data_IF_450647550676
#
_entry.id   IF_450647550676
#
_cell.length_a   1.000
_cell.length_b   1.000
_cell.length_c   1.000
_cell.angle_alpha   90.00
_cell.angle_beta   90.00
_cell.angle_gamma   90.00
#
_symmetry.space_group_name_H-M   'P 1'
#
loop_
_entity.id
_entity.type
_entity.pdbx_description
1 polymer ?
#
# COMPACT_ATOMS: atom_id res chain seq x y z
N UNK A 1 0.15 -46.87 -0.65
CA UNK A 1 0.84 -45.69 0.38
C UNK A 1 -0.68 -44.81 -0.16
N UNK A 2 -1.54 -44.92 0.63
CA UNK A 2 -2.62 -43.69 0.33
C UNK A 2 -2.27 -42.17 0.86
N UNK A 3 -2.67 -41.16 -0.63
CA UNK A 3 -2.37 -40.04 -0.60
C UNK A 3 -3.03 -39.15 -0.16
N UNK A 4 -2.18 -38.48 1.52
CA UNK A 4 -3.00 -37.59 2.15
C UNK A 4 -2.91 -36.42 2.28
N UNK A 5 -2.91 -36.25 0.91
CA UNK A 5 -2.50 -34.92 0.67
C UNK A 5 -4.45 -34.64 0.57
N UNK A 6 -5.02 -33.68 0.97
CA UNK A 6 -6.63 -33.22 0.53
C UNK A 6 -6.80 -32.57 -1.14
N UNK A 7 -7.97 -33.02 -1.13
CA UNK A 7 -8.06 -32.47 -2.62
C UNK A 7 -8.16 -30.49 -2.50
N UNK A 8 -8.79 -30.74 -1.92
CA UNK A 8 -9.24 -29.14 -1.30
C UNK A 8 -8.86 -28.83 0.52
N UNK A 9 -8.22 -27.64 0.54
CA UNK A 9 -7.90 -26.96 1.90
C UNK A 9 -8.92 -25.99 2.12
N UNK A 10 -9.84 -25.79 3.40
CA UNK A 10 -10.29 -24.61 3.42
C UNK A 10 -10.06 -24.13 5.03
N UNK A 11 -9.73 -23.07 5.36
CA UNK A 11 -9.35 -22.15 6.50
C UNK A 11 -9.53 -21.23 6.58
N UNK A 12 -10.03 -20.36 8.00
CA UNK A 12 -10.18 -19.73 8.18
C UNK A 12 -8.63 -18.68 8.57
N UNK A 13 -8.95 -17.39 7.26
CA UNK A 13 -7.54 -16.35 7.84
C UNK A 13 -8.35 -15.25 8.35
N UNK A 14 -7.66 -15.06 9.60
CA UNK A 14 -8.06 -13.78 10.36
C UNK A 14 -7.64 -12.31 9.26
N UNK A 15 -8.68 -11.63 9.12
CA UNK A 15 -8.64 -10.68 8.48
C UNK A 15 -8.14 -9.34 9.57
N UNK A 16 -7.19 -8.61 9.51
CA UNK A 16 -7.02 -7.51 10.20
C UNK A 16 -7.10 -6.12 9.18
N UNK A 17 -7.77 -5.25 9.72
CA UNK A 17 -8.04 -4.03 9.21
C UNK A 17 -8.06 -2.82 9.95
N UNK A 18 -7.21 -1.41 9.38
CA UNK A 18 -6.82 -0.95 10.17
C UNK A 18 -7.75 -0.32 10.89
N UNK A 19 -7.61 0.65 11.96
CA UNK A 19 -8.31 0.62 13.34
C UNK A 19 -8.53 2.26 12.65
N UNK A 20 -9.69 3.29 13.32
CA UNK A 20 -9.81 4.57 12.82
C UNK A 20 -8.74 5.23 12.97
N UNK A 21 -8.29 4.78 14.35
CA UNK A 21 -6.50 5.95 14.90
C UNK A 21 -5.62 5.45 13.89
N UNK A 22 -5.63 4.83 13.25
CA UNK A 22 -4.47 4.19 12.07
C UNK A 22 -4.49 5.25 11.10
N UNK A 23 -5.96 5.34 10.44
CA UNK A 23 -6.34 6.65 9.59
C UNK A 23 -5.89 7.50 10.16
N UNK A 24 -6.20 8.40 11.38
CA UNK A 24 -5.48 9.56 11.80
C UNK A 24 -4.46 10.06 12.18
N UNK A 25 -3.72 8.93 12.65
CA UNK A 25 -2.42 9.22 12.94
C UNK A 25 -1.17 8.59 12.31
N UNK A 26 -1.63 7.94 11.06
CA UNK A 26 -0.78 6.99 10.77
C UNK A 26 0.05 5.48 10.90
N UNK A 27 0.55 5.22 10.31
CA UNK A 27 1.20 3.79 10.83
C UNK A 27 2.97 3.49 10.79
N UNK A 28 3.45 2.87 11.26
CA UNK A 28 4.69 2.44 11.36
C UNK A 28 4.86 1.74 10.35
N UNK A 29 6.10 2.24 9.20
CA UNK A 29 6.57 1.05 8.49
C UNK A 29 7.94 0.89 8.70
N UNK A 30 8.77 -0.01 8.09
CA UNK A 30 9.99 -0.33 7.85
C UNK A 30 10.51 -0.55 5.99
N UNK A 31 11.53 -0.09 6.04
CA UNK A 31 12.39 -0.71 4.52
C UNK A 31 12.82 -2.09 4.79
N UNK A 32 12.80 -3.01 3.62
CA UNK A 32 13.44 -3.89 3.88
C UNK A 32 13.63 -4.26 2.33
N UNK A 33 14.84 -5.23 2.59
CA UNK A 33 15.27 -5.57 1.35
C UNK A 33 14.93 -7.12 0.81
N UNK A 34 14.03 -6.73 -0.03
CA UNK A 34 13.25 -7.72 -0.76
C UNK A 34 12.97 -7.67 -2.16
N UNK A 35 12.86 -8.43 -3.48
CA UNK A 35 12.18 -7.81 -4.13
C UNK A 35 11.55 -9.28 -4.73
N UNK A 36 10.53 -8.46 -5.98
CA UNK A 36 9.35 -9.65 -6.12
C UNK A 36 10.22 -9.85 -8.02
N UNK A 37 10.13 -11.34 -8.14
CA UNK A 37 10.37 -11.80 -9.49
C UNK A 37 9.91 -11.52 -10.53
N UNK A 38 8.49 -11.56 -9.70
CA UNK A 38 7.17 -10.99 -11.19
C UNK A 38 6.04 -10.40 -10.03
N UNK A 39 5.89 -9.06 -9.86
CA UNK A 39 5.38 -8.64 -9.35
C UNK A 39 3.69 -8.41 -9.76
N UNK A 40 3.31 -8.88 -10.39
CA UNK A 40 1.96 -9.10 -11.46
C UNK A 40 1.68 -10.32 -11.05
N UNK A 41 2.63 -11.36 -10.62
CA UNK A 41 2.41 -12.93 -10.01
C UNK A 41 1.43 -12.70 -8.94
N UNK A 42 0.49 -12.95 -8.39
CA UNK A 42 -0.52 -13.29 -6.97
C UNK A 42 0.51 -14.57 -6.95
N UNK A 43 1.79 -15.10 -6.40
CA UNK A 43 1.89 -16.40 -6.06
C UNK A 43 1.74 -16.77 -4.96
N UNK A 44 1.71 -17.61 -4.25
CA UNK A 44 1.50 -18.05 -2.52
C UNK A 44 3.56 -18.01 -2.90
N UNK A 45 4.35 -17.43 -2.02
CA UNK A 45 5.55 -17.76 -1.09
C UNK A 45 5.88 -17.55 0.18
N UNK A 46 5.78 -18.65 0.77
CA UNK A 46 5.50 -19.00 1.95
C UNK A 46 7.22 -18.25 2.67
N UNK A 47 8.15 -18.68 2.15
CA UNK A 47 9.47 -17.99 2.46
C UNK A 47 9.82 -16.68 2.54
N UNK A 48 8.90 -16.15 1.34
CA UNK A 48 8.93 -14.19 1.21
C UNK A 48 7.70 -13.80 2.34
N UNK A 49 6.32 -14.63 2.49
CA UNK A 49 5.40 -14.31 3.74
C UNK A 49 6.10 -14.29 4.99
N UNK A 50 6.94 -15.14 5.45
CA UNK A 50 7.65 -15.70 6.44
C UNK A 50 8.53 -14.53 7.24
N UNK A 51 9.81 -14.40 6.08
CA UNK A 51 10.40 -13.23 6.09
C UNK A 51 9.63 -11.62 6.03
N UNK A 52 9.03 -11.36 5.53
CA UNK A 52 8.51 -9.89 5.55
C UNK A 52 7.58 -9.88 7.11
N UNK A 53 6.91 -11.11 7.84
CA UNK A 53 6.34 -11.12 9.14
C UNK A 53 7.07 -11.38 10.15
N UNK A 54 8.40 -11.81 10.21
CA UNK A 54 9.49 -11.27 11.10
C UNK A 54 9.87 -10.76 11.04
N UNK A 55 10.36 -9.78 9.87
CA UNK A 55 10.60 -7.88 10.41
C UNK A 55 9.89 -7.41 10.81
N UNK A 56 8.69 -7.17 10.17
CA UNK A 56 7.08 -6.72 10.85
C UNK A 56 7.13 -6.80 12.68
N UNK A 57 7.48 -8.16 13.13
CA UNK A 57 6.95 -8.28 14.26
C UNK A 57 8.28 -7.67 14.99
N UNK A 58 9.28 -7.87 14.27
CA UNK A 58 11.03 -7.67 15.29
C UNK A 58 10.25 -5.98 14.88
N UNK A 59 10.26 -5.54 14.17
CA UNK A 59 10.27 -3.77 14.43
C UNK A 59 8.92 -3.03 14.85
N UNK A 60 7.53 -4.05 15.17
CA UNK A 60 6.37 -3.50 15.57
C UNK A 60 6.15 -2.78 14.57
N UNK A 61 6.26 -3.21 13.30
CA UNK A 61 5.35 -2.48 12.10
C UNK A 61 4.32 -2.96 11.44
N UNK A 62 3.07 -1.80 10.82
CA UNK A 62 2.14 -2.42 9.84
C UNK A 62 2.75 -2.72 8.87
N UNK A 63 3.42 -2.16 8.23
CA UNK A 63 4.23 -2.49 6.34
C UNK A 63 5.15 -2.21 6.49
N UNK A 64 6.09 -2.96 5.28
CA UNK A 64 7.27 -3.36 4.68
C UNK A 64 7.31 -2.62 3.91
N UNK A 65 8.42 -1.38 3.47
CA UNK A 65 8.14 -1.12 2.13
C UNK A 65 9.60 -1.81 1.25
N UNK A 66 9.34 -2.30 -0.05
CA UNK A 66 10.12 -3.34 -0.79
C UNK A 66 11.43 -2.15 -1.26
N UNK A 67 12.53 -2.81 -0.69
CA UNK A 67 13.43 -1.92 -1.52
C UNK A 67 14.35 -2.76 -2.55
N UNK A 68 14.52 -2.89 -3.62
CA UNK A 68 15.12 -3.56 -4.65
C UNK A 68 16.91 -3.43 -4.84
N UNK A 69 17.66 -4.42 -5.79
CA UNK A 69 18.59 -4.37 -5.60
C UNK A 69 19.48 -2.89 -5.83
N UNK A 70 19.02 -1.71 -6.24
CA UNK A 70 19.19 -0.74 -6.53
C UNK A 70 19.01 0.75 -5.77
N UNK A 71 18.81 0.04 -4.63
CA UNK A 71 17.97 0.89 -3.53
C UNK A 71 16.84 1.55 -3.76
N UNK A 72 15.73 1.46 -4.68
CA UNK A 72 14.99 2.02 -5.36
C UNK A 72 13.67 0.91 -4.31
N UNK A 73 12.70 2.00 -3.82
CA UNK A 73 11.26 1.33 -3.13
C UNK A 73 10.66 1.09 -4.31
N UNK A 74 9.75 -0.06 -4.30
CA UNK A 74 8.96 -0.87 -5.49
C UNK A 74 7.60 -0.61 -4.67
N UNK A 75 7.30 -1.09 -4.29
CA UNK A 75 5.72 -1.38 -3.23
C UNK A 75 5.78 -1.77 -1.89
N UNK A 76 4.58 -1.95 -1.13
CA UNK A 76 4.71 -2.27 0.03
C UNK A 76 4.59 -3.83 0.05
N UNK A 77 4.89 -4.38 1.02
CA UNK A 77 5.24 -6.25 1.07
C UNK A 77 3.73 -6.71 0.48
N UNK A 78 2.52 -6.22 0.86
CA UNK A 78 1.21 -6.26 0.38
C UNK A 78 0.39 -5.28 -0.02
N UNK A 79 0.70 -4.40 -0.45
CA UNK A 79 0.45 -2.50 -0.66
C UNK A 79 1.19 -1.86 -1.91
N UNK A 80 0.51 -0.67 -2.69
CA UNK A 80 1.21 -0.04 -3.35
C UNK A 80 1.58 1.40 -2.14
N UNK A 81 2.77 1.37 -2.58
CA UNK A 81 3.57 2.88 -2.21
C UNK A 81 3.16 4.08 -3.14
N UNK A 82 3.00 5.20 -2.14
CA UNK A 82 2.82 6.61 -2.88
C UNK A 82 3.64 7.26 -2.19
N UNK A 83 4.03 8.32 -2.26
CA UNK A 83 5.16 9.48 -1.76
C UNK A 83 4.61 11.15 -2.27
N UNK A 84 4.26 12.19 -1.13
CA UNK A 84 4.09 13.36 -2.05
C UNK A 84 5.24 14.25 -1.81
N UNK A 85 5.41 14.97 -2.55
CA UNK A 85 6.50 16.37 -2.93
C UNK A 85 6.20 17.19 -3.19
N UNK A 86 6.25 18.43 -2.60
CA UNK A 86 5.46 19.26 -3.38
C UNK A 86 4.23 19.37 -4.09
N UNK A 87 3.28 19.00 -3.09
CA UNK A 87 1.87 18.70 -3.90
C UNK A 87 1.83 17.78 -5.21
N UNK A 88 2.52 17.02 -5.26
CA UNK A 88 2.98 15.71 -6.66
C UNK A 88 2.53 14.64 -6.04
N UNK A 89 2.21 13.93 -6.43
CA UNK A 89 1.61 12.35 -6.19
C UNK A 89 3.01 11.49 -6.65
N UNK A 90 4.07 10.74 -6.23
CA UNK A 90 4.90 10.28 -6.59
C UNK A 90 4.77 8.72 -6.65
N UNK A 91 5.22 7.59 -7.40
CA UNK A 91 5.29 6.19 -6.90
C UNK A 91 5.90 5.49 -8.02
N UNK A 92 6.73 4.39 -8.06
CA UNK A 92 7.10 3.45 -9.08
C UNK A 92 6.75 2.99 -9.74
N UNK A 93 7.27 3.04 -10.99
CA UNK A 93 6.63 2.88 -12.28
C UNK A 93 6.05 1.25 -11.98
N UNK A 94 4.67 1.12 -13.17
CA UNK A 94 4.00 -0.16 -13.00
C UNK A 94 5.04 -1.37 -13.35
N UNK A 95 6.38 -1.18 -14.00
CA UNK A 95 6.92 -2.25 -14.80
C UNK A 95 7.82 -3.05 -13.41
N UNK A 96 7.88 -2.19 -12.05
CA UNK A 96 8.54 -2.82 -10.81
C UNK A 96 7.37 -3.02 -9.88
N UNK A 97 6.18 -3.08 -10.06
CA UNK A 97 4.69 -3.40 -8.96
C UNK A 97 3.94 -3.78 -9.67
N UNK A 98 3.11 -4.33 -8.25
CA UNK A 98 1.45 -5.26 -8.85
C UNK A 98 0.50 -4.04 -9.18
N UNK A 99 0.08 -3.99 -10.39
CA UNK A 99 -0.79 -2.76 -10.92
C UNK A 99 -1.85 -3.15 -9.69
N UNK A 100 -1.81 -2.70 -8.57
CA UNK A 100 -3.21 -2.46 -7.85
C UNK A 100 -4.71 -2.06 -8.08
N UNK A 101 -5.41 -3.03 -8.08
CA UNK A 101 -6.91 -1.74 -8.34
C UNK A 101 -7.27 -0.48 -7.56
N UNK A 102 -6.52 -0.56 -6.12
CA UNK A 102 -6.82 0.56 -5.60
C UNK A 102 -5.68 1.67 -5.80
N UNK A 103 -4.35 1.73 -6.42
CA UNK A 103 -3.69 2.00 -7.35
C UNK A 103 -4.06 2.74 -8.54
N UNK A 104 -4.58 1.82 -9.62
CA UNK A 104 -5.63 2.31 -10.70
C UNK A 104 -6.58 3.28 -9.35
N UNK A 105 -7.38 3.28 -9.02
CA UNK A 105 -8.08 4.66 -8.54
C UNK A 105 -7.66 5.75 -7.68
N UNK A 106 -6.47 5.87 -7.27
CA UNK A 106 -5.69 6.84 -7.02
C UNK A 106 -5.52 7.56 -8.04
N UNK A 107 -4.94 7.23 -9.28
CA UNK A 107 -4.61 7.65 -10.97
C UNK A 107 -5.61 8.42 -10.74
N UNK A 108 -6.82 7.44 -11.00
CA UNK A 108 -8.12 8.23 -11.53
C UNK A 108 -8.34 9.44 -10.82
N UNK A 109 -8.36 9.42 -9.24
CA UNK A 109 -8.62 10.40 -8.58
C UNK A 109 -7.82 11.32 -8.84
N UNK A 110 -6.53 11.63 -9.05
CA UNK A 110 -5.18 12.70 -8.98
C UNK A 110 -5.85 12.98 -10.08
N UNK A 111 -5.84 12.40 -11.06
CA UNK A 111 -6.42 13.10 -12.91
C UNK A 111 -7.39 13.88 -12.21
N UNK A 112 -8.57 13.30 -12.07
CA UNK A 112 -10.28 13.86 -11.83
C UNK A 112 -9.97 15.37 -11.14
N UNK A 113 -8.72 15.06 -10.03
CA UNK A 113 -8.81 16.53 -8.89
C UNK A 113 -7.60 17.12 -9.31
N UNK A 114 -6.82 17.19 -10.62
CA UNK A 114 -5.85 17.92 -11.34
C UNK A 114 -4.71 17.78 -10.27
N UNK A 115 -4.59 16.79 -9.95
CA UNK A 115 -3.51 16.28 -9.22
C UNK A 115 -2.27 15.98 -9.64
N UNK A 116 -0.56 16.08 -10.07
CA UNK A 116 -0.11 15.88 -10.82
C UNK A 116 0.47 14.50 -9.69
N UNK A 117 0.11 13.27 -10.52
CA UNK A 117 1.22 12.06 -10.48
C UNK A 117 2.14 11.25 -11.43
N UNK A 118 3.52 10.71 -10.62
CA UNK A 118 4.48 11.13 -12.01
C UNK A 118 4.95 9.20 -11.18
N UNK A 119 5.04 8.68 -12.10
CA UNK A 119 5.70 7.27 -11.98
C UNK A 119 7.13 7.52 -12.77
N UNK A 120 8.18 7.51 -11.05
CA UNK A 120 9.62 7.37 -11.29
C UNK A 120 10.21 6.54 -10.40
N UNK A 121 11.41 6.10 -10.56
CA UNK A 121 11.96 5.20 -9.34
C UNK A 121 12.31 6.33 -8.30
N UNK A 122 12.49 5.63 -6.91
CA UNK A 122 12.48 6.32 -5.54
C UNK A 122 13.28 5.24 -4.52
N UNK A 123 14.60 6.88 -4.88
CA UNK A 123 15.47 5.85 -4.28
C UNK A 123 15.49 6.12 -2.60
N UNK A 124 15.95 5.17 -1.72
CA UNK A 124 15.81 5.40 -0.19
C UNK A 124 16.17 6.69 0.15
N UNK A 125 16.97 6.95 -0.03
CA UNK A 125 17.42 8.46 0.17
C UNK A 125 16.94 9.75 -0.42
N UNK A 126 15.67 9.97 -1.00
CA UNK A 126 15.19 10.24 -1.34
C UNK A 126 13.94 10.63 0.10
N UNK A 127 13.81 9.57 0.32
CA UNK A 127 12.54 9.62 1.70
C UNK A 127 12.66 10.57 2.70
N UNK A 128 13.56 10.71 3.22
CA UNK A 128 14.10 12.18 3.75
C UNK A 128 13.46 13.49 3.34
N UNK A 129 13.22 13.85 2.33
CA UNK A 129 12.93 14.80 1.43
C UNK A 129 11.20 14.74 1.32
N UNK A 130 10.90 13.42 1.84
CA UNK A 130 8.95 13.96 1.34
C UNK A 130 7.90 14.18 2.06
N UNK A 131 7.29 15.03 1.58
CA UNK A 131 6.13 15.78 2.39
C UNK A 131 5.25 14.86 3.18
N UNK A 132 4.48 13.48 2.93
CA UNK A 132 4.13 12.42 3.10
C UNK A 132 4.42 11.05 2.71
N UNK A 133 3.89 10.19 2.92
CA UNK A 133 3.71 8.87 2.75
C UNK A 133 2.41 8.10 2.82
N UNK A 134 2.14 7.64 2.13
CA UNK A 134 0.83 6.60 2.36
C UNK A 134 0.63 5.19 1.26
N UNK A 135 -0.01 4.42 1.99
CA UNK A 135 0.07 2.75 1.30
C UNK A 135 -1.36 2.56 0.50
N UNK A 136 -1.49 1.76 -0.28
CA UNK A 136 -2.63 1.48 -0.87
C UNK A 136 -2.92 -0.44 -1.41
N UNK A 137 -4.14 -0.49 -0.61
CA UNK A 137 -4.49 -1.70 -1.01
C UNK A 137 -6.19 -2.27 -0.44
N UNK A 138 -6.73 -3.16 -1.00
CA UNK A 138 -8.34 -3.52 -0.78
C UNK A 138 -8.37 -3.40 0.56
N UNK A 139 -7.94 -3.78 1.52
CA UNK A 139 -8.52 -4.13 3.08
C UNK A 139 -7.68 -2.83 3.79
N UNK A 140 -6.41 -2.21 3.36
CA UNK A 140 -6.12 -0.63 3.97
C UNK A 140 -6.59 0.37 3.52
N UNK A 141 -7.10 0.28 1.86
CA UNK A 141 -7.88 1.37 1.29
C UNK A 141 -6.82 2.14 0.94
N UNK A 142 -6.32 3.61 1.38
CA UNK A 142 -5.75 4.78 1.27
C UNK A 142 -5.12 5.04 2.72
N UNK A 143 -3.65 4.59 3.23
CA UNK A 143 -3.80 4.19 4.37
C UNK A 143 -2.45 5.26 4.58
N UNK A 144 -2.16 6.15 5.56
CA UNK A 144 -0.98 7.08 5.76
C UNK A 144 -0.11 6.40 6.70
N UNK A 145 1.32 6.65 6.59
CA UNK A 145 2.26 5.97 6.93
C UNK A 145 3.42 7.04 7.53
N UNK A 146 3.10 7.44 8.85
CA UNK A 146 3.65 8.57 9.89
C UNK A 146 5.12 8.41 9.94
N UNK A 147 6.02 6.94 10.11
CA UNK A 147 7.15 6.56 10.22
C UNK A 147 7.49 5.62 9.29
N UNK A 148 8.79 5.72 8.81
CA UNK A 148 9.97 4.70 8.06
C UNK A 148 10.85 4.37 8.68
N UNK A 149 11.14 3.57 9.22
CA UNK A 149 12.05 3.17 10.31
C UNK A 149 12.23 4.57 11.09
N UNK A 150 13.96 5.27 11.05
CA UNK A 150 13.82 6.17 12.14
C UNK A 150 13.09 7.59 11.47
N UNK A 151 12.85 7.20 10.26
CA UNK A 151 12.09 8.59 9.48
C UNK A 151 10.57 8.44 9.82
N UNK A 152 10.36 10.05 9.90
CA UNK A 152 9.00 10.96 10.39
C UNK A 152 8.49 11.72 9.44
N UNK A 153 7.20 11.47 9.21
CA UNK A 153 6.41 12.18 8.01
C UNK A 153 5.02 12.34 8.07
N UNK A 154 4.99 13.60 8.18
CA UNK A 154 3.21 14.54 8.25
C UNK A 154 2.09 13.88 7.30
N UNK A 155 2.23 12.43 6.98
CA UNK A 155 1.34 11.88 6.42
C UNK A 155 -0.12 12.13 6.86
N UNK A 156 -0.56 11.63 7.94
CA UNK A 156 -2.08 11.79 8.03
C UNK A 156 -2.69 13.27 8.18
N UNK A 157 -1.57 14.19 8.35
CA UNK A 157 -2.63 15.57 8.35
C UNK A 157 -1.89 16.27 6.97
N UNK A 158 -1.60 15.69 5.78
CA UNK A 158 -0.93 15.86 4.54
C UNK A 158 -2.22 16.35 3.70
N UNK A 159 -2.66 17.57 2.99
CA UNK A 159 -3.63 17.79 2.77
C UNK A 159 -4.07 17.11 1.19
N UNK A 160 -2.72 16.74 0.84
CA UNK A 160 -2.90 15.49 -0.68
C UNK A 160 -3.46 14.33 -0.15
N UNK A 161 -2.84 13.86 1.16
CA UNK A 161 -3.19 12.03 1.37
C UNK A 161 -4.34 12.48 1.64
N UNK A 162 -5.03 13.21 2.32
CA UNK A 162 -6.13 13.45 3.42
C UNK A 162 -7.79 13.93 2.16
N UNK A 163 -6.88 14.72 0.55
CA UNK A 163 -7.75 14.79 -0.54
C UNK A 163 -7.94 13.25 -0.97
N UNK A 164 -6.88 12.84 -1.10
CA UNK A 164 -7.51 11.61 -2.18
C UNK A 164 -7.73 10.39 -0.82
N UNK A 165 -7.86 10.51 0.19
CA UNK A 165 -8.57 9.19 1.23
C UNK A 165 -10.23 9.96 1.11
N UNK A 166 -10.42 11.07 1.14
CA UNK A 166 -11.93 11.25 1.32
C UNK A 166 -12.55 11.01 -0.15
N UNK A 167 -11.71 11.61 -1.34
CA UNK A 167 -12.59 11.17 -2.59
C UNK A 167 -12.31 9.43 -2.76
N UNK A 168 -11.48 8.87 -2.52
CA UNK A 168 -11.76 7.29 -2.35
C UNK A 168 -12.89 6.75 -1.61
N UNK A 169 -13.12 7.49 -0.34
CA UNK A 169 -14.43 6.98 0.41
C UNK A 169 -15.69 6.98 -0.49
N UNK A 170 -15.70 8.52 -0.76
CA UNK A 170 -16.97 8.86 -1.66
C UNK A 170 -16.80 8.31 -2.78
N UNK A 171 -16.16 7.62 -3.41
CA UNK A 171 -16.45 6.77 -4.82
C UNK A 171 -17.11 5.17 -4.32
N UNK A 172 -16.33 4.59 -2.97
CA UNK A 172 -16.97 3.43 -2.31
C UNK A 172 -18.60 3.51 -1.98
N UNK A 173 -18.53 4.77 -1.41
CA UNK A 173 -19.93 5.30 -1.08
C UNK A 173 -20.92 5.18 -2.32
N UNK A 174 -20.50 5.77 -3.08
CA UNK A 174 -21.42 5.84 -4.41
C UNK A 174 -21.56 4.23 -5.00
N UNK A 175 -20.49 3.58 -5.43
CA UNK A 175 -20.45 3.03 -5.81
C UNK A 175 -21.50 1.45 -4.94
N UNK A 176 -21.46 1.61 -3.45
CA UNK A 176 -22.18 0.88 -2.57
C UNK A 176 -23.74 1.47 -2.81
N UNK A 177 -23.84 2.83 -3.02
CA UNK A 177 -25.22 3.58 -3.15
C UNK A 177 -26.18 3.19 -4.42
N UNK A 178 -25.27 2.72 -5.97
CA UNK A 178 -25.55 2.66 -6.76
C UNK A 178 -26.34 0.96 -6.73
N UNK A 179 -25.38 0.12 -6.40
CA UNK A 179 -25.74 -1.50 -6.33
C UNK A 179 -27.00 -1.68 -5.22
N UNK A 180 -26.99 -0.95 -4.44
CA UNK A 180 -28.38 -1.43 -3.46
C UNK A 180 -29.66 -0.71 -4.33
N UNK A 181 -29.53 0.38 -4.92
CA UNK A 181 -30.82 0.62 -5.50
C UNK A 181 -30.94 -0.19 -6.92
N UNK A 182 -29.89 -0.59 -7.83
CA UNK A 182 -29.97 -1.74 -8.72
C UNK A 182 -30.59 -3.18 -8.19
N UNK A 183 -31.09 -3.40 -7.29
CA UNK A 183 -30.90 -4.84 -6.45
C UNK A 183 -32.19 -4.65 -5.65
N UNK A 184 -33.40 -3.48 -5.75
CA UNK A 184 -34.31 -3.17 -4.85
C UNK A 184 -35.49 -2.57 -6.49
#
# INVERSE_FOLDING_TARGET
MENTVPDYSIYFIHSSYPTPEQYETGVHGILLKEERSNPNAKVVNSGYKERVAAALADANAYEALLVNSKDEITEGSRSNVFFIKNNEVLTAPKGNVLIGITRVYVFEICRDLGIEIIEKPISVSMLREMDGVFITGTSPKILPISTIDDMSFNSARNPVIKTIMTSYNDRIEEYIKKKTVERA
#
